data_IF_618391530389
#
_entry.id   IF_618391530389
#
_cell.length_a   1.000
_cell.length_b   1.000
_cell.length_c   1.000
_cell.angle_alpha   90.00
_cell.angle_beta   90.00
_cell.angle_gamma   90.00
#
_symmetry.space_group_name_H-M   'P 1'
#
loop_
_entity.id
_entity.type
_entity.pdbx_description
1 polymer ?
#
# COMPACT_ATOMS: atom_id res chain seq x y z
N UNK A 1 23.94 7.71 -15.55
CA UNK A 1 23.04 8.17 -15.72
C UNK A 1 21.87 9.42 -14.96
N UNK A 2 20.63 9.95 -15.85
CA UNK A 2 19.63 10.46 -14.82
C UNK A 2 18.58 9.80 -14.53
N UNK A 3 17.63 10.18 -13.58
CA UNK A 3 16.62 9.82 -13.49
C UNK A 3 15.76 10.14 -14.88
N UNK A 4 15.07 9.77 -15.19
CA UNK A 4 14.13 9.77 -16.34
C UNK A 4 12.94 9.11 -16.33
N UNK A 5 12.07 9.56 -16.80
CA UNK A 5 10.65 8.58 -17.17
C UNK A 5 11.24 7.20 -17.40
N UNK A 6 10.37 6.15 -16.96
CA UNK A 6 10.65 4.93 -17.29
C UNK A 6 12.32 3.90 -17.04
N UNK A 7 13.21 5.09 -15.90
CA UNK A 7 14.25 4.33 -15.02
C UNK A 7 13.92 4.11 -13.85
N UNK A 8 14.51 3.10 -13.37
CA UNK A 8 14.19 2.29 -12.18
C UNK A 8 15.76 2.97 -11.38
N UNK A 9 15.31 3.58 -10.60
CA UNK A 9 15.68 4.45 -9.20
C UNK A 9 16.05 4.00 -7.67
N UNK A 10 16.81 3.69 -7.20
CA UNK A 10 17.13 2.92 -5.82
C UNK A 10 17.90 4.34 -5.02
N UNK A 11 16.93 4.66 -4.44
CA UNK A 11 17.32 5.71 -2.98
C UNK A 11 17.21 5.54 -1.84
N UNK A 12 18.43 6.18 -1.10
CA UNK A 12 18.00 6.01 0.35
C UNK A 12 17.36 7.40 0.63
N UNK A 13 16.62 7.22 1.96
CA UNK A 13 15.78 8.46 2.29
C UNK A 13 15.49 8.33 4.11
N UNK A 14 15.29 9.56 4.82
CA UNK A 14 14.79 9.82 5.51
C UNK A 14 13.74 10.68 5.69
N UNK A 15 12.46 10.15 5.90
CA UNK A 15 11.59 11.03 6.25
C UNK A 15 11.04 11.47 7.63
N UNK A 16 11.42 12.70 8.03
CA UNK A 16 10.94 13.24 9.13
C UNK A 16 10.18 14.13 9.14
N UNK A 17 9.28 13.75 10.37
CA UNK A 17 7.59 14.43 10.59
C UNK A 17 7.83 15.21 11.91
N UNK A 18 7.36 16.67 12.04
CA UNK A 18 7.69 17.03 13.28
C UNK A 18 8.73 17.17 14.11
N UNK A 19 9.59 16.71 13.47
CA UNK A 19 10.91 16.41 14.06
C UNK A 19 11.25 14.87 15.08
N UNK A 20 10.49 14.63 14.18
CA UNK A 20 10.82 12.81 14.43
C UNK A 20 11.05 11.79 13.05
N UNK A 21 11.31 10.98 12.76
CA UNK A 21 11.56 9.83 11.83
C UNK A 21 10.38 9.41 11.77
N UNK A 22 9.39 9.59 10.85
CA UNK A 22 8.38 8.78 10.37
C UNK A 22 8.43 7.26 9.55
N UNK A 23 9.67 7.49 8.71
CA UNK A 23 10.10 6.58 7.90
C UNK A 23 11.50 6.29 7.67
N UNK A 24 11.94 5.62 7.04
CA UNK A 24 13.65 5.71 5.86
C UNK A 24 13.48 4.12 5.12
N UNK A 25 14.54 4.12 4.55
CA UNK A 25 14.96 3.28 3.85
C UNK A 25 16.74 3.68 4.23
N UNK A 26 17.40 2.17 4.29
CA UNK A 26 18.69 2.64 4.40
C UNK A 26 19.33 1.81 2.87
N UNK A 27 20.87 2.03 3.16
CA UNK A 27 21.86 1.30 2.03
C UNK A 27 21.53 -0.03 1.93
N UNK A 28 21.38 -0.80 3.03
CA UNK A 28 20.95 -2.57 3.05
C UNK A 28 19.42 -2.74 2.35
N UNK A 29 19.13 -1.65 2.46
CA UNK A 29 17.29 -1.50 1.39
C UNK A 29 17.12 -0.89 1.19
N UNK A 30 17.84 -0.15 -0.33
CA UNK A 30 17.13 1.09 -0.65
C UNK A 30 15.61 0.87 -1.32
N UNK A 31 15.10 1.88 -1.20
CA UNK A 31 13.50 2.33 -2.10
C UNK A 31 13.83 2.15 -3.42
N UNK A 32 13.16 0.95 -4.07
CA UNK A 32 13.39 1.31 -5.45
C UNK A 32 12.01 1.32 -6.05
N UNK A 33 11.76 2.25 -6.86
CA UNK A 33 10.70 2.63 -7.74
C UNK A 33 10.92 3.33 -8.81
N UNK A 34 10.18 3.11 -10.14
CA UNK A 34 9.66 2.81 -11.68
C UNK A 34 9.36 4.33 -11.71
N UNK A 35 10.38 5.30 -12.04
CA UNK A 35 10.18 7.12 -12.12
C UNK A 35 9.11 6.97 -13.19
N UNK A 36 7.91 7.74 -12.96
CA UNK A 36 6.99 8.40 -13.77
C UNK A 36 5.99 7.10 -13.98
N UNK A 37 5.74 6.43 -12.92
CA UNK A 37 4.80 5.55 -13.15
C UNK A 37 2.94 5.75 -12.41
N UNK A 38 4.07 6.75 -11.41
CA UNK A 38 3.39 7.05 -9.88
C UNK A 38 2.86 6.59 -8.90
N UNK A 39 4.22 5.88 -8.70
CA UNK A 39 4.09 4.71 -7.56
C UNK A 39 4.65 5.94 -6.20
N UNK A 40 5.21 6.74 -6.27
CA UNK A 40 5.03 7.67 -5.15
C UNK A 40 4.68 8.76 -5.46
N UNK A 41 4.94 10.02 -4.51
CA UNK A 41 3.73 11.11 -4.76
C UNK A 41 4.33 11.93 -5.94
N UNK A 42 3.89 12.68 -6.62
CA UNK A 42 4.28 13.09 -8.05
C UNK A 42 5.20 14.23 -7.65
N UNK A 43 5.10 15.59 -6.50
CA UNK A 43 6.40 16.41 -6.02
C UNK A 43 7.50 15.18 -5.51
N UNK A 44 7.77 14.28 -4.92
CA UNK A 44 8.71 13.89 -4.58
C UNK A 44 9.12 13.32 -6.12
N UNK A 45 8.93 12.68 -7.21
CA UNK A 45 9.71 12.35 -8.43
C UNK A 45 9.92 13.46 -8.88
N UNK A 46 9.52 14.48 -8.93
CA UNK A 46 9.84 15.88 -9.31
C UNK A 46 10.90 16.03 -9.21
N UNK A 47 11.55 16.40 -7.83
CA UNK A 47 12.23 16.36 -6.63
C UNK A 47 13.39 16.07 -6.87
N UNK A 48 13.19 14.67 -7.50
CA UNK A 48 14.55 13.68 -7.72
C UNK A 48 14.97 13.37 -9.40
N UNK A 49 13.77 14.18 -9.92
CA UNK A 49 14.09 13.81 -11.84
C UNK A 49 15.18 14.33 -11.83
N UNK A 50 15.91 14.37 -13.12
CA UNK A 50 17.19 14.42 -13.18
C UNK A 50 18.25 14.54 -12.54
N UNK A 51 18.14 13.86 -11.16
CA UNK A 51 19.15 13.37 -10.44
C UNK A 51 20.21 12.15 -10.76
N UNK A 52 21.42 12.47 -10.57
CA UNK A 52 22.48 11.32 -10.71
C UNK A 52 23.10 10.62 -9.72
N UNK A 53 23.66 9.17 -9.87
CA UNK A 53 23.72 8.43 -8.96
C UNK A 53 24.94 8.94 -8.17
N UNK A 54 24.61 8.98 -6.29
CA UNK A 54 25.70 10.04 -5.45
C UNK A 54 24.95 11.41 -5.38
N UNK A 55 24.17 11.84 -5.82
CA UNK A 55 23.85 13.03 -5.31
C UNK A 55 22.47 12.46 -4.27
N UNK A 56 22.54 13.65 -3.52
CA UNK A 56 21.98 14.16 -2.82
C UNK A 56 20.55 14.82 -2.70
N UNK A 57 19.27 14.96 -1.85
CA UNK A 57 18.08 15.25 -1.99
C UNK A 57 17.62 15.49 -0.47
N UNK A 58 17.27 16.78 -0.41
CA UNK A 58 16.69 17.54 0.45
C UNK A 58 15.30 18.22 0.12
N UNK A 59 14.21 17.71 0.52
CA UNK A 59 13.32 18.64 0.08
C UNK A 59 11.79 18.51 1.37
N UNK A 60 11.26 19.65 1.15
CA UNK A 60 9.84 19.52 2.17
C UNK A 60 8.38 19.45 1.30
N UNK A 61 7.38 18.96 1.71
CA UNK A 61 6.27 18.35 0.98
C UNK A 61 5.61 19.01 1.99
N UNK A 62 4.37 20.12 1.35
CA UNK A 62 3.31 20.46 1.93
C UNK A 62 2.51 19.48 2.42
N UNK A 63 1.67 19.70 3.15
CA UNK A 63 0.42 18.00 3.11
C UNK A 63 -0.68 18.45 1.99
N UNK A 64 -0.55 19.46 0.92
CA UNK A 64 -1.29 19.24 0.00
C UNK A 64 -0.73 18.61 -1.26
N UNK A 65 1.19 18.21 -1.09
CA UNK A 65 1.32 17.80 -1.78
C UNK A 65 1.67 16.80 -1.39
N UNK A 66 1.86 16.41 -0.72
CA UNK A 66 1.95 15.01 0.12
C UNK A 66 0.22 14.09 0.33
N UNK A 67 -0.26 14.18 1.57
CA UNK A 67 -0.79 12.61 1.88
C UNK A 67 -2.13 13.98 2.24
N UNK A 68 -2.42 14.87 1.70
CA UNK A 68 -3.35 15.46 1.39
C UNK A 68 -3.36 16.99 2.81
N UNK A 69 -4.64 17.25 2.99
CA UNK A 69 -4.84 18.11 4.16
C UNK A 69 -5.46 17.32 5.27
N UNK A 70 -5.53 17.34 6.74
CA UNK A 70 -6.07 16.86 7.16
C UNK A 70 -7.99 17.12 7.05
N UNK A 71 -8.95 16.41 7.00
CA UNK A 71 -10.20 16.28 6.83
C UNK A 71 -11.01 15.71 7.47
N UNK A 72 -12.24 16.75 8.28
CA UNK A 72 -13.13 16.97 9.57
C UNK A 72 -13.86 15.64 8.91
N UNK A 73 -13.95 15.57 7.29
CA UNK A 73 -15.52 14.56 7.32
C UNK A 73 -15.31 13.20 7.12
N UNK A 74 -13.70 13.28 7.70
CA UNK A 74 -13.51 11.88 8.12
C UNK A 74 -13.19 10.84 9.27
N UNK A 75 -13.61 12.52 10.06
CA UNK A 75 -13.79 11.97 11.48
C UNK A 75 -15.34 11.10 11.73
N UNK A 76 -15.42 9.78 11.43
CA UNK A 76 -16.71 8.96 12.00
C UNK A 76 -16.90 8.60 12.83
N UNK A 77 -18.28 9.34 12.95
CA UNK A 77 -19.07 8.48 14.92
C UNK A 77 -19.32 7.59 14.49
N UNK A 78 -18.94 5.92 15.03
CA UNK A 78 -19.26 4.53 14.80
C UNK A 78 -19.79 4.53 16.21
N UNK A 79 -21.19 3.47 16.01
CA UNK A 79 -21.59 2.98 17.44
C UNK A 79 -20.88 1.54 17.51
N UNK A 80 -20.68 1.21 19.20
CA UNK A 80 -19.67 0.64 19.71
C UNK A 80 -20.08 -0.87 19.55
N UNK A 81 -21.13 -1.10 19.18
CA UNK A 81 -21.68 -1.87 18.25
C UNK A 81 -20.86 -3.11 16.82
N UNK A 82 -20.41 -1.98 16.28
CA UNK A 82 -19.24 -1.95 15.26
C UNK A 82 -18.03 -3.06 15.44
N UNK A 83 -17.83 -2.92 16.95
CA UNK A 83 -16.37 -3.22 17.11
C UNK A 83 -16.73 -4.84 18.04
N UNK A 84 -18.27 -5.68 18.16
CA UNK A 84 -18.59 -6.19 18.87
C UNK A 84 -17.64 -7.85 17.85
N UNK A 85 -17.17 -8.71 18.67
CA UNK A 85 -16.67 -9.97 17.84
C UNK A 85 -17.57 -10.91 18.81
N UNK A 86 -18.28 -11.93 18.12
CA UNK A 86 -18.99 -12.59 18.76
C UNK A 86 -20.04 -11.99 20.18
N UNK A 87 -20.49 -11.01 20.17
CA UNK A 87 -21.50 -10.23 20.86
C UNK A 87 -20.47 -9.62 21.80
N UNK A 88 -19.46 -9.78 22.12
CA UNK A 88 -18.49 -9.10 23.11
C UNK A 88 -17.95 -7.68 22.22
N UNK A 89 -17.91 -6.73 23.00
CA UNK A 89 -17.21 -5.37 22.88
C UNK A 89 -15.92 -5.63 22.96
N UNK A 90 -15.06 -5.59 21.86
CA UNK A 90 -13.19 -5.50 21.77
C UNK A 90 -12.84 -4.31 22.53
N UNK A 91 -13.15 -3.53 23.86
CA UNK A 91 -12.60 -2.27 24.72
C UNK A 91 -11.42 -2.33 24.67
N UNK A 92 -10.29 -3.42 23.97
CA UNK A 92 -8.85 -3.60 24.43
C UNK A 92 -8.71 -2.90 22.92
N UNK A 93 -9.69 -2.94 21.53
CA UNK A 93 -9.02 -2.06 20.50
C UNK A 93 -9.35 -0.84 20.28
N UNK A 94 -10.79 -0.69 21.33
CA UNK A 94 -10.85 0.84 21.79
C UNK A 94 -9.71 1.86 22.65
N UNK A 95 -8.76 1.78 22.33
CA UNK A 95 -7.68 2.92 23.22
C UNK A 95 -7.17 3.75 21.51
N UNK A 96 -7.53 5.28 22.44
CA UNK A 96 -6.90 6.42 21.42
C UNK A 96 -5.74 5.82 20.94
N UNK A 97 -5.74 6.54 19.40
CA UNK A 97 -4.61 6.41 18.91
C UNK A 97 -4.27 4.83 18.21
N UNK A 98 -4.98 3.89 18.29
CA UNK A 98 -4.84 2.92 17.59
C UNK A 98 -5.64 2.35 16.76
N UNK A 99 -5.04 1.65 16.06
CA UNK A 99 -5.59 1.85 14.07
C UNK A 99 -6.18 0.60 14.24
N UNK A 100 -7.26 0.27 13.36
CA UNK A 100 -7.99 -0.84 13.44
C UNK A 100 -8.50 -0.85 11.93
N UNK A 101 -8.42 -2.27 11.40
CA UNK A 101 -8.49 -2.64 10.08
C UNK A 101 -10.57 -2.90 9.78
N UNK A 102 -10.94 -1.47 9.28
CA UNK A 102 -12.40 -1.41 9.24
C UNK A 102 -13.13 -1.87 7.41
N UNK A 103 -14.04 -3.12 7.30
CA UNK A 103 -14.56 -2.81 6.07
C UNK A 103 -15.78 -1.83 5.99
N UNK A 104 -15.27 -1.05 4.65
CA UNK A 104 -16.37 -0.33 3.77
C UNK A 104 -17.49 -0.78 3.46
N UNK A 105 -18.58 0.26 3.23
CA UNK A 105 -20.01 -0.35 2.66
C UNK A 105 -19.76 -1.68 1.33
N UNK A 106 -18.58 -0.84 0.74
CA UNK A 106 -17.98 -1.59 -0.39
C UNK A 106 -17.44 -2.60 -0.19
N UNK A 107 -17.12 -2.97 0.94
CA UNK A 107 -16.44 -4.61 1.30
C UNK A 107 -14.71 -4.61 1.22
N UNK A 108 -14.36 -2.97 1.14
CA UNK A 108 -12.47 -3.01 1.16
C UNK A 108 -12.68 -2.84 2.61
N UNK A 109 -10.87 -3.19 3.01
CA UNK A 109 -10.22 -2.97 3.88
C UNK A 109 -9.91 -1.20 4.31
N UNK A 110 -10.53 -0.59 4.94
CA UNK A 110 -9.90 0.27 5.56
C UNK A 110 -9.46 0.69 6.56
N UNK A 111 -8.60 1.19 7.20
CA UNK A 111 -7.65 1.75 8.23
C UNK A 111 -8.28 2.83 8.98
N UNK A 112 -9.16 2.47 10.07
CA UNK A 112 -9.09 3.70 10.91
C UNK A 112 -8.28 3.86 12.21
N UNK A 113 -8.19 5.09 12.31
CA UNK A 113 -7.65 5.15 13.66
C UNK A 113 -8.61 6.00 14.85
N UNK A 114 -8.90 5.08 15.87
CA UNK A 114 -9.54 5.69 17.07
C UNK A 114 -8.92 6.94 17.47
N UNK A 115 -10.05 7.96 17.24
CA UNK A 115 -9.65 9.22 17.42
C UNK A 115 -10.17 9.65 19.01
N UNK A 116 -11.54 9.40 19.70
CA UNK A 116 -11.89 9.27 20.71
C UNK A 116 -13.17 8.45 21.25
N UNK A 117 -13.27 7.96 22.59
CA UNK A 117 -14.35 7.05 23.15
C UNK A 117 -15.34 7.60 23.80
N UNK A 118 -16.62 8.39 23.39
CA UNK A 118 -17.68 8.67 23.77
C UNK A 118 -18.63 8.03 23.96
N UNK A 119 -19.16 7.67 25.29
CA UNK A 119 -19.88 6.73 26.03
C UNK A 119 -20.70 5.21 24.87
N UNK A 120 -21.41 5.05 24.24
CA UNK A 120 -22.02 4.42 23.49
C UNK A 120 -21.06 4.44 21.77
N UNK A 121 -20.67 5.85 21.80
CA UNK A 121 -19.57 5.94 20.42
C UNK A 121 -18.56 5.92 20.33
N UNK A 122 -17.47 5.62 19.05
CA UNK A 122 -16.29 5.76 19.03
C UNK A 122 -15.94 6.35 17.64
N UNK A 123 -15.53 7.70 18.27
CA UNK A 123 -15.02 9.00 16.88
C UNK A 123 -13.81 7.86 16.16
N UNK A 124 -14.20 7.41 14.94
CA UNK A 124 -12.99 7.56 14.10
C UNK A 124 -11.88 8.47 13.45
N UNK A 125 -10.98 8.24 13.23
CA UNK A 125 -10.23 8.80 12.24
C UNK A 125 -9.65 8.06 10.78
N UNK A 126 -10.47 8.20 9.48
CA UNK A 126 -10.40 7.72 8.62
C UNK A 126 -9.11 8.55 7.39
N UNK A 127 -8.64 9.51 8.35
CA UNK A 127 -7.69 10.14 7.44
C UNK A 127 -6.24 9.77 7.41
N UNK A 128 -5.72 9.74 6.51
CA UNK A 128 -4.39 9.16 6.57
C UNK A 128 -3.42 9.67 7.52
N UNK A 129 -2.72 8.27 7.85
CA UNK A 129 -1.72 9.05 9.24
C UNK A 129 -0.72 10.20 9.42
N UNK A 130 -0.17 10.25 7.92
CA UNK A 130 0.45 11.65 7.47
C UNK A 130 -0.54 12.65 6.85
N UNK A 131 -1.69 12.77 7.03
CA UNK A 131 -2.54 14.16 6.47
C UNK A 131 -2.10 14.92 7.54
N UNK A 132 -2.57 16.18 6.96
CA UNK A 132 -2.44 17.65 7.34
C UNK A 132 -0.87 17.35 8.08
N UNK A 133 0.11 17.11 7.70
CA UNK A 133 1.81 16.90 8.51
C UNK A 133 2.44 17.37 7.39
N UNK A 134 3.80 18.01 7.44
CA UNK A 134 4.66 18.67 6.63
C UNK A 134 6.02 17.22 7.12
N UNK A 135 5.91 16.59 5.29
CA UNK A 135 6.98 15.96 5.47
C UNK A 135 8.56 16.69 5.01
N UNK A 136 9.44 16.01 5.83
CA UNK A 136 10.86 16.72 5.29
C UNK A 136 11.63 15.69 4.79
N UNK A 137 11.70 15.22 3.55
CA UNK A 137 12.46 14.19 3.00
C UNK A 137 14.55 14.62 2.60
N UNK A 138 15.08 13.88 3.30
CA UNK A 138 16.33 13.80 3.00
C UNK A 138 17.02 12.96 2.82
N UNK A 139 17.70 12.45 1.66
CA UNK A 139 18.51 11.21 1.13
C UNK A 139 19.15 11.46 0.24
N UNK A 140 19.78 10.15 -0.51
CA UNK A 140 21.02 10.08 -1.64
C UNK A 140 20.37 9.07 -2.61
N UNK A 141 20.45 9.52 -4.11
CA UNK A 141 20.66 8.14 -4.96
C UNK A 141 21.65 7.42 -5.20
N UNK A 142 21.18 6.63 -4.91
CA UNK A 142 21.76 5.20 -4.77
C UNK A 142 22.36 4.22 -6.67
N UNK A 143 21.58 3.93 -6.90
CA UNK A 143 21.54 3.73 -8.37
C UNK A 143 20.33 4.12 -9.59
N UNK A 144 20.51 4.26 -10.93
CA UNK A 144 19.80 4.86 -11.53
C UNK A 144 20.28 3.33 -13.02
N UNK A 145 18.90 2.89 -13.26
CA UNK A 145 19.10 2.04 -14.24
C UNK A 145 17.75 1.46 -15.53
N UNK A 146 17.87 1.67 -16.69
CA UNK A 146 16.46 1.81 -17.21
C UNK A 146 15.64 0.73 -17.06
N UNK A 147 14.09 0.73 -16.58
CA UNK A 147 13.37 -0.42 -16.55
C UNK A 147 13.59 -1.01 -17.71
N UNK A 148 13.06 -2.28 -17.16
CA UNK A 148 13.06 -3.60 -19.08
C UNK A 148 11.72 -3.08 -18.81
N UNK A 149 11.30 -3.50 -20.35
CA UNK A 149 9.83 -3.52 -21.17
C UNK A 149 8.67 -5.05 -20.06
N UNK A 150 9.56 -5.86 -19.30
CA UNK A 150 8.91 -6.28 -18.26
C UNK A 150 8.44 -5.25 -17.16
N UNK A 151 9.74 -5.21 -16.29
CA UNK A 151 9.41 -4.07 -15.22
C UNK A 151 8.35 -3.32 -15.36
N UNK A 152 7.83 -2.12 -16.51
CA UNK A 152 6.92 -1.59 -16.99
C UNK A 152 5.77 -1.77 -17.32
N UNK A 153 5.64 -3.39 -17.49
CA UNK A 153 4.18 -3.96 -17.52
C UNK A 153 4.07 -4.79 -16.56
N UNK A 154 4.64 -5.17 -15.87
CA UNK A 154 4.90 -6.11 -14.17
C UNK A 154 4.59 -5.48 -13.29
N UNK A 155 5.26 -4.41 -13.22
CA UNK A 155 6.05 -3.38 -12.20
C UNK A 155 7.03 -4.06 -11.76
N UNK A 156 7.64 -3.20 -10.80
CA UNK A 156 9.15 -4.01 -10.17
C UNK A 156 9.53 -5.44 -9.56
N UNK A 157 8.33 -5.92 -9.06
CA UNK A 157 8.39 -6.92 -8.52
C UNK A 157 7.09 -7.66 -8.80
N UNK A 158 6.47 -7.56 -10.06
CA UNK A 158 5.12 -7.81 -10.25
C UNK A 158 3.77 -7.16 -9.46
N UNK A 159 4.02 -6.06 -9.36
CA UNK A 159 2.84 -4.97 -8.94
C UNK A 159 1.72 -4.93 -9.16
N UNK A 160 2.04 -5.25 -10.56
CA UNK A 160 0.83 -4.72 -11.75
C UNK A 160 -0.18 -5.60 -11.83
N UNK A 161 0.90 -7.12 -11.83
CA UNK A 161 -0.03 -8.40 -12.55
C UNK A 161 -1.49 -8.28 -11.38
N UNK A 162 -2.74 -8.36 -11.66
CA UNK A 162 -3.55 -9.02 -10.91
C UNK A 162 -3.16 -10.07 -10.12
N UNK A 163 -3.36 -9.55 -8.72
CA UNK A 163 -3.28 -11.07 -8.46
C UNK A 163 -4.61 -11.99 -8.88
N UNK A 164 -4.28 -12.92 -9.18
CA UNK A 164 -4.90 -14.01 -9.50
C UNK A 164 -5.26 -14.53 -8.27
N UNK A 165 -6.52 -13.93 -7.89
CA UNK A 165 -7.76 -14.72 -7.21
C UNK A 165 -7.99 -15.88 -7.73
N UNK A 166 -6.99 -17.10 -7.38
CA UNK A 166 -7.61 -18.34 -8.22
C UNK A 166 -9.07 -17.99 -7.40
N UNK A 167 -10.26 -17.33 -8.19
CA UNK A 167 -11.70 -17.84 -8.35
C UNK A 167 -12.08 -18.85 -8.50
N UNK A 168 -11.69 -20.00 -7.77
CA UNK A 168 -12.34 -21.26 -7.70
C UNK A 168 -13.77 -21.20 -7.19
N UNK A 169 -14.42 -20.11 -6.88
CA UNK A 169 -15.80 -19.98 -6.46
C UNK A 169 -16.48 -21.12 -7.01
N UNK A 170 -16.18 -22.20 -7.04
CA UNK A 170 -17.35 -23.18 -7.74
C UNK A 170 -16.92 -24.34 -6.54
N UNK A 171 -17.77 -24.73 -5.53
CA UNK A 171 -18.34 -25.83 -5.01
C UNK A 171 -17.24 -27.24 -5.38
N UNK A 172 -16.19 -27.57 -5.03
CA UNK A 172 -15.24 -28.51 -5.02
C UNK A 172 -15.70 -29.25 -3.87
N UNK A 173 -16.47 -29.77 -3.58
CA UNK A 173 -16.85 -30.82 -2.19
C UNK A 173 -15.88 -32.26 -2.67
N UNK A 174 -14.79 -31.88 -2.52
CA UNK A 174 -13.99 -33.23 -2.83
C UNK A 174 -12.47 -32.88 -2.31
N UNK A 175 -12.11 -33.77 -0.99
CA UNK A 175 -10.83 -33.70 -0.26
C UNK A 175 -9.33 -33.57 -1.29
N UNK A 176 -8.72 -32.95 -1.46
CA UNK A 176 -7.55 -32.73 -1.96
C UNK A 176 -6.67 -32.84 -1.23
N UNK A 177 -6.19 -34.52 -1.11
CA UNK A 177 -4.88 -34.94 -0.34
C UNK A 177 -3.59 -34.05 -0.32
N UNK A 178 -2.81 -34.11 0.06
CA UNK A 178 -1.53 -33.45 0.00
C UNK A 178 -0.95 -33.87 -1.40
N UNK A 179 -0.65 -32.76 -2.48
CA UNK A 179 -0.10 -33.20 -3.81
C UNK A 179 0.00 -32.12 -4.20
N UNK A 180 1.28 -31.73 -4.70
CA UNK A 180 1.85 -30.36 -5.69
C UNK A 180 1.18 -30.90 -6.92
N UNK A 181 0.63 -29.50 -7.03
CA UNK A 181 -0.31 -29.34 -8.68
C UNK A 181 0.92 -28.58 -9.53
N UNK A 182 1.51 -29.53 -10.36
CA UNK A 182 2.39 -29.00 -11.35
C UNK A 182 1.64 -29.57 -12.39
N UNK A 183 1.15 -28.59 -12.88
CA UNK A 183 0.78 -28.66 -14.17
C UNK A 183 -0.28 -27.18 -14.76
N UNK A 184 0.20 -26.77 -16.09
CA UNK A 184 -0.44 -25.98 -16.76
C UNK A 184 -1.94 -25.92 -17.12
N UNK A 185 -2.75 -25.07 -16.44
CA UNK A 185 -4.16 -24.97 -16.83
C UNK A 185 -4.33 -23.41 -17.32
N UNK A 186 -4.84 -24.40 -18.72
CA UNK A 186 -4.72 -23.12 -19.36
C UNK A 186 -6.51 -22.72 -19.22
N UNK A 187 -6.91 -21.71 -18.61
CA UNK A 187 -8.23 -20.92 -18.70
C UNK A 187 -8.62 -20.43 -19.97
N UNK A 188 -9.31 -20.97 -21.16
CA UNK A 188 -9.87 -20.66 -22.20
C UNK A 188 -10.88 -20.10 -21.81
N UNK A 189 -11.35 -18.37 -22.12
CA UNK A 189 -12.45 -17.64 -22.09
C UNK A 189 -13.13 -18.08 -23.05
N UNK A 190 -14.26 -19.37 -22.38
CA UNK A 190 -15.46 -20.60 -22.92
C UNK A 190 -15.72 -21.35 -22.01
N UNK A 191 -17.29 -20.62 -21.81
CA UNK A 191 -17.65 -22.19 -20.66
C UNK A 191 -17.41 -23.30 -21.42
N UNK A 192 -16.71 -24.37 -20.64
CA UNK A 192 -16.89 -25.43 -21.02
C UNK A 192 -16.27 -26.47 -19.48
N UNK A 193 -16.78 -27.44 -19.07
CA UNK A 193 -16.50 -28.09 -18.04
C UNK A 193 -14.60 -28.64 -17.81
N UNK A 194 -14.47 -28.46 -16.60
CA UNK A 194 -12.93 -28.90 -16.37
C UNK A 194 -13.20 -30.65 -15.94
N UNK A 195 -12.46 -31.28 -16.86
CA UNK A 195 -12.47 -32.89 -17.28
C UNK A 195 -10.46 -33.03 -16.62
N UNK A 196 -11.26 -33.35 -15.37
CA UNK A 196 -9.68 -33.67 -15.09
C UNK A 196 -9.21 -34.80 -15.49
N UNK A 197 -8.53 -35.11 -16.16
CA UNK A 197 -8.35 -36.45 -16.56
C UNK A 197 -6.77 -36.90 -16.04
N UNK A 198 -7.38 -38.16 -15.18
CA UNK A 198 -5.87 -39.00 -14.27
C UNK A 198 -5.00 -39.52 -15.77
N UNK A 199 -4.10 -39.52 -15.41
CA UNK A 199 -3.05 -40.56 -15.87
C UNK A 199 -2.22 -40.51 -14.58
#
# INVERSE_FOLDING_TARGET
MKITKNSVAALTYELTVEGKIADQAGEDRPLEYIHGTGMLLPKFESEVEGKEPGETFAFTLTPEEGYGVFNPDYLIDLPKSCFQVEGKVMEELLVVGRTIPMLNNAGQVVQGTVYAVKGDTVTMDFNHPMAGKTLNFTGKVVSVREATEKELTEGLHGEYLPKEECGCGGHCGGHCGEGECSGDCECGSEKKECNCSKK
#
